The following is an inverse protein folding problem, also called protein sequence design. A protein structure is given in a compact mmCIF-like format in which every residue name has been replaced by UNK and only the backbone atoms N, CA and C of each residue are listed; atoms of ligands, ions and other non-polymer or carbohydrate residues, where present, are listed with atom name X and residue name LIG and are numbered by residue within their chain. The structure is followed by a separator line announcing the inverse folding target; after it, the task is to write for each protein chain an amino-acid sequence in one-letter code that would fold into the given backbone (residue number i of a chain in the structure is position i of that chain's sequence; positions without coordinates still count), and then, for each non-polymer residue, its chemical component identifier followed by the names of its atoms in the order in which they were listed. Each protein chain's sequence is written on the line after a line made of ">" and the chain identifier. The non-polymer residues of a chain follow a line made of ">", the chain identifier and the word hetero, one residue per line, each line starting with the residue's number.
data_IF_071236200798
#
_entry.id   IF_071236200798
#
_cell.length_a   1.000
_cell.length_b   1.000
_cell.length_c   1.000
_cell.angle_alpha   90.00
_cell.angle_beta   90.00
_cell.angle_gamma   90.00
#
_symmetry.space_group_name_H-M   'P 1'
#
loop_
_entity.id
_entity.type
_entity.pdbx_description
1 polymer ?
#
# COMPACT_ATOMS: atom_id res chain seq x y z
N UNK A 1 -20.09 -16.93 8.69
CA UNK A 1 -18.90 -16.76 7.83
C UNK A 1 -17.96 -16.55 8.72
N UNK A 2 -16.74 -16.95 9.16
CA UNK A 2 -15.71 -16.65 10.05
C UNK A 2 -14.79 -15.05 9.09
N UNK A 3 -14.55 -14.73 10.15
CA UNK A 3 -13.35 -13.17 9.27
C UNK A 3 -12.42 -13.02 10.37
N UNK A 4 -11.59 -12.45 9.88
CA UNK A 4 -10.63 -11.76 10.84
C UNK A 4 -10.65 -10.48 10.38
N UNK A 5 -10.85 -9.23 11.62
CA UNK A 5 -10.53 -7.55 11.30
C UNK A 5 -8.91 -7.15 11.35
N UNK A 6 -8.43 -6.93 9.94
CA UNK A 6 -6.55 -6.61 10.55
C UNK A 6 -6.43 -5.48 9.96
N UNK A 7 -5.37 -5.02 10.81
CA UNK A 7 -4.81 -3.53 10.31
C UNK A 7 -3.17 -3.70 9.93
N UNK A 8 -2.76 -2.58 8.84
CA UNK A 8 -1.75 -2.97 8.27
C UNK A 8 -1.27 -1.57 8.25
N UNK A 9 -0.72 -0.90 9.17
CA UNK A 9 -0.21 0.98 9.11
C UNK A 9 -1.46 2.01 8.80
N UNK A 10 -2.20 1.48 9.77
CA UNK A 10 -3.50 2.77 9.75
C UNK A 10 -4.51 1.80 8.55
N UNK A 11 -4.35 1.29 7.34
CA UNK A 11 -5.74 0.59 6.39
C UNK A 11 -5.93 -0.85 7.65
N UNK A 12 -6.93 -1.01 7.21
CA UNK A 12 -7.97 -2.17 7.86
C UNK A 12 -8.50 -3.12 6.67
N UNK A 13 -8.91 -3.80 6.75
CA UNK A 13 -9.14 -5.50 6.17
C UNK A 13 -10.40 -5.89 6.89
N UNK A 14 -11.04 -6.18 6.43
CA UNK A 14 -11.67 -7.72 6.44
C UNK A 14 -11.14 -8.75 5.67
N UNK A 15 -10.52 -10.17 6.45
CA UNK A 15 -10.20 -10.96 5.57
C UNK A 15 -10.63 -12.10 5.57
N UNK A 16 -11.28 -13.26 5.11
CA UNK A 16 -12.20 -14.46 4.93
C UNK A 16 -11.64 -15.23 4.06
N UNK A 17 -11.65 -16.65 4.54
CA UNK A 17 -11.27 -17.82 4.24
C UNK A 17 -12.19 -18.56 3.19
N UNK A 18 -12.55 -18.27 1.79
CA UNK A 18 -13.54 -19.11 0.52
C UNK A 18 -12.65 -19.89 -0.32
N UNK A 19 -11.68 -20.81 0.14
CA UNK A 19 -10.93 -22.19 0.07
C UNK A 19 -11.51 -23.32 -0.63
N UNK A 20 -13.00 -23.28 -0.24
CA UNK A 20 -13.82 -24.42 -0.79
C UNK A 20 -14.63 -23.55 -1.63
N UNK A 21 -14.39 -22.51 -2.23
CA UNK A 21 -15.67 -21.89 -3.29
C UNK A 21 -16.83 -21.33 -2.65
N UNK A 22 -17.19 -21.50 -1.90
CA UNK A 22 -18.82 -21.33 -1.01
C UNK A 22 -20.03 -20.22 -1.78
N UNK A 23 -18.81 -19.36 -1.95
CA UNK A 23 -19.68 -18.11 -2.03
C UNK A 23 -19.11 -17.91 -3.98
N UNK A 24 -19.98 -17.43 -4.74
CA UNK A 24 -19.98 -17.33 -6.59
C UNK A 24 -18.87 -16.17 -6.26
N UNK A 25 -17.64 -15.77 -7.32
CA UNK A 25 -17.23 -14.25 -7.12
C UNK A 25 -18.07 -13.68 -7.63
N UNK A 26 -18.86 -13.94 -8.32
CA UNK A 26 -19.77 -12.25 -8.90
C UNK A 26 -20.66 -11.82 -7.58
N UNK A 27 -20.85 -12.46 -6.77
CA UNK A 27 -21.20 -12.24 -4.98
C UNK A 27 -20.45 -11.24 -4.54
N UNK A 28 -19.11 -10.93 -4.55
CA UNK A 28 -17.72 -10.79 -3.33
C UNK A 28 -18.33 -8.83 -3.16
N UNK A 29 -18.38 -8.30 -4.84
CA UNK A 29 -18.62 -6.91 -4.87
C UNK A 29 -19.62 -6.51 -3.89
N UNK A 30 -20.79 -7.38 -3.73
CA UNK A 30 -22.11 -6.69 -3.25
C UNK A 30 -21.93 -7.07 -1.62
N UNK A 31 -21.24 -8.49 -1.02
CA UNK A 31 -20.78 -8.33 0.14
C UNK A 31 -19.97 -7.54 0.51
N UNK A 32 -19.14 -7.32 -0.18
CA UNK A 32 -18.01 -6.14 0.26
C UNK A 32 -18.88 -4.79 0.47
N UNK A 33 -19.22 -4.56 -0.40
CA UNK A 33 -20.23 -2.98 0.14
C UNK A 33 -20.80 -3.18 1.52
N UNK A 34 -21.56 -3.99 1.34
CA UNK A 34 -22.33 -4.16 3.29
C UNK A 34 -21.29 -4.25 3.94
N UNK A 35 -20.14 -5.40 3.79
CA UNK A 35 -19.54 -5.62 4.67
C UNK A 35 -18.34 -4.15 5.33
N UNK A 36 -18.01 -3.85 4.71
CA UNK A 36 -17.16 -2.52 4.68
C UNK A 36 -18.10 -1.17 4.92
N UNK A 37 -18.88 -1.56 4.94
CA UNK A 37 -19.76 -0.26 5.53
C UNK A 37 -19.85 0.46 6.88
N UNK A 38 -18.90 1.50 7.05
CA UNK A 38 -19.18 1.85 8.41
C UNK A 38 -20.15 2.60 8.95
N UNK A 39 -20.25 2.61 10.42
CA UNK A 39 -21.31 2.53 11.11
C UNK A 39 -22.29 1.74 10.76
N UNK A 40 -22.23 1.25 9.92
CA UNK A 40 -23.60 -0.24 9.58
C UNK A 40 -23.40 -1.31 9.33
N UNK A 41 -21.82 -1.95 9.27
CA UNK A 41 -21.57 -2.89 9.76
C UNK A 41 -20.34 -3.22 10.23
N UNK A 42 -19.04 -4.39 9.83
CA UNK A 42 -17.73 -4.12 10.66
C UNK A 42 -17.34 -3.12 9.91
N UNK A 43 -17.22 -2.72 8.51
CA UNK A 43 -16.43 -1.12 8.14
C UNK A 43 -14.61 -1.22 8.20
N UNK A 44 -14.59 -1.27 7.09
CA UNK A 44 -13.07 -1.29 6.46
C UNK A 44 -12.71 -0.72 5.19
N UNK A 45 -11.96 -0.84 4.89
CA UNK A 45 -10.84 0.08 4.08
C UNK A 45 -10.92 -0.71 2.49
N UNK A 46 -11.23 -2.15 3.15
CA UNK A 46 -10.85 -3.08 2.03
C UNK A 46 -11.12 -4.75 2.37
N UNK A 47 -11.61 -5.51 1.60
CA UNK A 47 -11.51 -6.80 1.82
C UNK A 47 -11.24 -8.05 1.24
N UNK A 48 -10.74 -8.60 1.73
CA UNK A 48 -9.99 -9.77 1.15
C UNK A 48 -10.26 -11.69 1.34
N UNK A 49 -10.52 -11.98 0.30
CA UNK A 49 -10.92 -13.23 -0.25
C UNK A 49 -9.59 -14.02 -0.24
N UNK A 50 -9.88 -15.41 0.55
CA UNK A 50 -8.64 -16.66 0.21
C UNK A 50 -9.40 -17.21 -0.48
N UNK A 51 -8.66 -17.61 -1.54
CA UNK A 51 -9.26 -18.75 -2.62
C UNK A 51 -7.98 -19.50 -2.72
N UNK A 52 -8.29 -21.17 -3.26
CA UNK A 52 -7.45 -21.97 -3.53
C UNK A 52 -6.44 -21.18 -4.32
N UNK A 53 -5.05 -21.73 -4.83
CA UNK A 53 -4.56 -21.83 -5.61
C UNK A 53 -4.45 -21.65 -7.10
N UNK A 54 -3.79 -20.54 -7.69
CA UNK A 54 -4.50 -21.47 -9.81
C UNK A 54 -3.15 -21.19 -10.66
N UNK A 55 -2.17 -20.91 -10.13
CA UNK A 55 -0.89 -20.65 -10.54
C UNK A 55 0.59 -20.58 -9.90
N UNK A 56 0.30 -21.28 -9.18
CA UNK A 56 1.35 -22.00 -8.76
C UNK A 56 2.11 -21.14 -7.25
N UNK A 57 1.01 -19.91 -7.24
CA UNK A 57 1.46 -19.63 -5.76
C UNK A 57 0.90 -20.93 -4.14
N UNK A 58 0.99 -20.29 -3.19
CA UNK A 58 0.36 -21.05 -1.93
C UNK A 58 -1.00 -20.72 -1.48
N UNK A 59 -1.39 -19.46 -2.07
CA UNK A 59 -2.68 -19.33 -2.09
C UNK A 59 -3.09 -18.05 -3.03
N UNK A 60 -4.33 -17.76 -3.05
CA UNK A 60 -5.19 -16.87 -3.89
C UNK A 60 -5.45 -15.90 -2.73
N UNK A 61 -5.15 -14.28 -3.31
CA UNK A 61 -6.13 -13.57 -2.76
C UNK A 61 -6.82 -12.44 -3.59
N UNK A 62 -8.41 -12.44 -3.63
CA UNK A 62 -9.02 -11.38 -4.25
C UNK A 62 -9.05 -10.29 -3.21
N UNK A 63 -8.88 -8.78 -3.84
CA UNK A 63 -8.71 -7.77 -3.25
C UNK A 63 -10.13 -7.21 -3.76
N UNK A 64 -10.33 -6.68 -3.01
CA UNK A 64 -11.14 -5.54 -3.33
C UNK A 64 -11.52 -4.37 -2.26
N UNK A 65 -11.80 -3.08 -2.71
CA UNK A 65 -12.25 -1.88 -2.47
C UNK A 65 -13.55 -1.85 -1.48
N UNK A 66 -13.43 -1.17 -0.60
CA UNK A 66 -14.85 -0.53 0.61
C UNK A 66 -16.05 -0.81 -0.40
N UNK A 67 -15.83 0.56 -1.45
CA UNK A 67 -17.38 0.12 -2.56
C UNK A 67 -17.48 -1.26 -3.59
N UNK A 68 -16.79 -1.98 -3.49
CA UNK A 68 -16.60 -3.70 -3.96
C UNK A 68 -16.05 -3.96 -5.13
N UNK A 69 -15.47 -2.80 -5.41
CA UNK A 69 -14.38 -3.19 -7.47
C UNK A 69 -13.28 -3.47 -6.62
N UNK A 70 -13.32 -4.74 -7.50
CA UNK A 70 -11.61 -4.67 -7.35
C UNK A 70 -10.47 -4.26 -7.27
N UNK A 71 -9.65 -3.81 -6.49
CA UNK A 71 -8.26 -3.70 -6.80
C UNK A 71 -7.38 -4.48 -6.75
N UNK A 72 -6.08 -4.07 -7.68
CA UNK A 72 -5.09 -4.73 -7.82
C UNK A 72 -4.38 -5.14 -6.91
N UNK A 73 -3.02 -4.77 -5.91
CA UNK A 73 -2.69 -4.83 -4.90
C UNK A 73 -2.45 -3.55 -4.07
N UNK A 74 -2.78 -3.99 -2.88
CA UNK A 74 -2.36 -2.72 -1.66
C UNK A 74 -1.18 -3.48 -0.54
N UNK A 75 0.02 -3.16 -0.40
CA UNK A 75 0.94 -3.43 -0.04
C UNK A 75 0.63 -3.59 1.41
N UNK A 76 -0.19 -2.52 2.12
CA UNK A 76 -0.69 -3.03 3.91
C UNK A 76 -1.65 -4.37 3.78
N UNK A 77 -2.35 -4.29 3.05
CA UNK A 77 -2.83 -5.36 2.38
C UNK A 77 -2.07 -6.64 2.40
N UNK A 78 -1.50 -6.59 1.75
CA UNK A 78 -0.37 -7.82 1.40
C UNK A 78 0.61 -8.02 2.56
N UNK A 79 0.93 -7.34 3.24
CA UNK A 79 1.55 -7.95 5.01
C UNK A 79 0.78 -8.58 5.91
N UNK A 80 -0.52 -8.37 5.21
CA UNK A 80 -1.98 -8.52 6.62
C UNK A 80 -2.40 -10.02 5.85
N UNK A 81 -2.47 -10.10 4.88
CA UNK A 81 -2.72 -11.37 4.03
C UNK A 81 -1.21 -12.71 4.23
N UNK A 82 -0.37 -12.19 4.26
CA UNK A 82 1.10 -13.09 4.14
C UNK A 82 0.84 -13.58 6.01
N UNK A 83 0.76 -12.69 7.20
CA UNK A 83 -0.19 -13.10 8.49
C UNK A 83 -0.89 -14.03 8.55
N UNK A 84 -2.28 -13.81 7.83
CA UNK A 84 -2.99 -14.26 7.58
C UNK A 84 -3.16 -15.93 7.44
N UNK A 85 -2.49 -15.63 6.40
CA UNK A 85 -1.57 -17.16 5.45
C UNK A 85 -0.80 -17.84 6.27
N UNK A 86 0.32 -17.83 7.46
CA UNK A 86 1.08 -17.95 8.47
C UNK A 86 -0.08 -18.56 8.98
N UNK A 87 -0.67 -17.78 10.23
CA UNK A 87 -1.33 -18.19 11.16
C UNK A 87 -2.56 -18.94 10.73
N UNK A 88 -2.57 -19.47 9.53
CA UNK A 88 -3.90 -20.51 9.38
C UNK A 88 -3.30 -21.72 8.90
N UNK A 89 -1.73 -21.61 8.56
CA UNK A 89 -1.25 -22.82 8.06
C UNK A 89 -1.14 -23.00 6.69
N UNK A 90 -1.63 -21.77 5.98
CA UNK A 90 -1.27 -22.16 4.29
C UNK A 90 -0.37 -22.15 3.92
N UNK A 91 0.36 -21.39 4.46
CA UNK A 91 2.07 -21.21 3.79
C UNK A 91 3.42 -21.00 5.02
N UNK A 92 4.47 -21.16 4.94
CA UNK A 92 5.46 -21.08 5.81
C UNK A 92 5.96 -19.55 5.83
N UNK A 93 7.13 -19.67 6.37
CA UNK A 93 7.60 -18.23 6.88
C UNK A 93 7.63 -17.14 5.44
N UNK A 94 8.19 -17.93 4.10
CA UNK A 94 7.83 -17.53 2.92
C UNK A 94 6.99 -17.65 2.38
N UNK A 95 5.75 -16.87 1.45
CA UNK A 95 5.03 -17.50 1.35
C UNK A 95 5.10 -16.65 -0.37
N UNK A 96 3.92 -16.93 -1.51
CA UNK A 96 3.95 -16.80 -2.74
C UNK A 96 2.23 -16.21 -2.72
N UNK A 97 2.01 -15.27 -2.41
CA UNK A 97 0.18 -14.78 -3.14
C UNK A 97 -0.11 -14.97 -4.22
N UNK A 98 -0.96 -15.40 -5.26
CA UNK A 98 -1.43 -14.91 -6.52
C UNK A 98 -2.21 -13.67 -6.15
N UNK A 99 -1.99 -12.64 -6.87
CA UNK A 99 -3.12 -11.72 -6.65
C UNK A 99 -3.64 -11.09 -8.11
N UNK A 100 -4.50 -10.37 -8.19
CA UNK A 100 -4.58 -10.10 -9.53
C UNK A 100 -3.64 -8.93 -10.42
N UNK A 101 -2.56 -8.01 -9.78
CA UNK A 101 -1.24 -7.43 -9.90
C UNK A 101 -0.24 -8.54 -10.51
N UNK A 102 -0.26 -9.84 -9.90
CA UNK A 102 0.35 -10.83 -10.43
C UNK A 102 1.08 -11.74 -9.18
N UNK A 103 2.29 -12.65 -9.20
CA UNK A 103 2.62 -13.13 -7.70
C UNK A 103 3.61 -12.45 -6.95
N UNK A 104 2.82 -12.26 -5.52
CA UNK A 104 3.32 -11.30 -5.00
C UNK A 104 4.14 -12.46 -3.49
N UNK A 105 5.64 -11.79 -3.08
CA UNK A 105 6.08 -12.74 -2.30
C UNK A 105 6.54 -11.95 -1.13
N UNK A 106 5.65 -12.58 -0.13
CA UNK A 106 5.86 -12.20 1.14
C UNK A 106 6.88 -12.91 2.33
N UNK A 107 7.42 -12.71 3.67
CA UNK A 107 8.58 -13.05 4.67
C UNK A 107 7.89 -12.57 5.52
N UNK A 108 7.62 -13.78 6.53
CA UNK A 108 7.60 -13.10 7.95
C UNK A 108 8.70 -12.88 8.37
N UNK A 109 8.84 -11.89 9.32
CA UNK A 109 9.91 -11.13 9.86
C UNK A 109 10.06 -11.23 11.20
N UNK A 110 8.71 -11.71 12.13
CA UNK A 110 8.71 -11.31 13.18
C UNK A 110 7.00 -11.91 13.49
N UNK A 111 6.42 -12.11 14.72
CA UNK A 111 5.05 -12.10 15.33
C UNK A 111 4.10 -11.12 14.67
N UNK A 112 4.38 -9.85 14.61
CA UNK A 112 3.70 -8.83 13.67
C UNK A 112 4.22 -8.31 12.72
N UNK A 113 5.43 -8.30 12.09
CA UNK A 113 6.37 -8.25 11.18
C UNK A 113 6.28 -8.38 10.07
N UNK A 114 6.17 -7.91 8.65
CA UNK A 114 6.30 -9.17 7.51
C UNK A 114 6.23 -8.00 6.67
N UNK A 115 7.40 -8.33 5.42
CA UNK A 115 8.03 -7.70 4.15
C UNK A 115 7.36 -8.61 3.06
N UNK A 116 7.47 -7.65 2.39
CA UNK A 116 6.69 -8.01 0.91
C UNK A 116 8.04 -7.03 0.06
N UNK A 117 7.84 -8.12 -1.22
CA UNK A 117 8.52 -7.15 -2.28
C UNK A 117 7.33 -6.29 -3.13
N UNK A 118 7.75 -4.85 -3.06
CA UNK A 118 7.23 -4.51 -4.62
C UNK A 118 7.68 -4.82 -5.82
N UNK A 119 6.75 -3.81 -6.67
CA UNK A 119 7.39 -4.29 -7.76
C UNK A 119 8.30 -3.00 -8.34
N UNK A 120 9.52 -3.56 -9.03
CA UNK A 120 10.49 -2.52 -9.64
C UNK A 120 10.23 -1.01 -10.39
N UNK A 121 10.63 0.29 -9.96
CA UNK A 121 10.70 1.24 -10.50
C UNK A 121 10.76 0.73 -12.17
N UNK A 122 9.98 1.68 -12.77
CA UNK A 122 9.88 1.68 -14.23
C UNK A 122 10.27 2.53 -15.17
N UNK A 123 9.52 3.87 -14.33
CA UNK A 123 9.52 5.20 -15.14
C UNK A 123 10.09 6.26 -14.26
N UNK A 124 10.99 7.16 -14.49
CA UNK A 124 11.69 7.88 -13.58
C UNK A 124 11.95 9.38 -13.99
N UNK A 125 11.74 10.70 -13.55
CA UNK A 125 12.22 11.66 -13.34
C UNK A 125 12.62 12.24 -12.37
N UNK A 126 14.14 12.45 -12.28
CA UNK A 126 14.56 12.62 -10.17
C UNK A 126 15.05 14.21 -10.61
N UNK A 127 14.94 14.53 -11.40
CA UNK A 127 14.83 16.45 -11.65
C UNK A 127 14.42 17.94 -11.79
N UNK A 128 12.71 16.54 -11.70
CA UNK A 128 11.52 17.51 -11.89
C UNK A 128 10.71 18.62 -11.65
N UNK A 129 10.32 19.51 -12.05
CA UNK A 129 10.10 20.60 -10.74
C UNK A 129 8.11 20.81 -10.83
N UNK A 130 7.50 21.28 -9.91
CA UNK A 130 6.40 21.99 -10.34
C UNK A 130 5.76 22.92 -10.27
N UNK A 131 5.08 23.97 -10.34
CA UNK A 131 4.57 25.37 -10.29
C UNK A 131 3.33 25.31 -9.82
N UNK A 132 2.96 25.83 -8.37
CA UNK A 132 1.22 25.86 -8.19
C UNK A 132 1.53 27.37 -7.13
N UNK A 133 1.00 27.73 -7.69
CA UNK A 133 0.74 29.15 -6.72
C UNK A 133 1.99 30.30 -7.16
N UNK A 134 2.80 30.11 -8.11
CA UNK A 134 4.07 31.18 -8.07
C UNK A 134 4.92 30.23 -7.61
N UNK A 135 4.98 29.70 -6.79
CA UNK A 135 5.79 28.69 -5.82
C UNK A 135 6.39 27.28 -6.62
N UNK A 136 7.63 27.19 -7.12
CA UNK A 136 8.46 25.94 -7.33
C UNK A 136 8.71 25.08 -6.36
N UNK A 137 8.08 23.92 -7.15
CA UNK A 137 8.33 22.87 -5.41
C UNK A 137 9.63 21.60 -6.70
N UNK A 138 10.27 21.21 -5.98
CA UNK A 138 11.38 19.70 -6.21
C UNK A 138 10.25 19.21 -6.58
N UNK A 139 10.24 18.18 -7.61
CA UNK A 139 9.21 17.23 -7.60
C UNK A 139 9.36 16.14 -8.57
N UNK A 140 10.42 15.18 -8.19
CA UNK A 140 10.94 13.68 -8.74
C UNK A 140 9.48 12.92 -8.99
N UNK A 141 8.91 12.31 -10.21
CA UNK A 141 8.16 11.10 -10.55
C UNK A 141 8.83 10.09 -11.04
N UNK A 142 7.88 9.14 -9.96
CA UNK A 142 8.63 7.35 -10.47
C UNK A 142 7.73 6.67 -10.44
N UNK A 143 7.20 5.39 -11.57
CA UNK A 143 6.04 4.79 -11.52
C UNK A 143 6.85 3.18 -11.24
N UNK A 144 6.09 2.24 -9.95
CA UNK A 144 5.87 1.46 -10.08
C UNK A 144 5.27 0.24 -10.43
N UNK A 145 5.78 -0.52 -11.56
CA UNK A 145 5.49 -1.80 -12.22
C UNK A 145 5.29 -1.58 -13.45
N UNK A 146 4.42 -2.55 -14.32
CA UNK A 146 3.98 -2.51 -15.64
C UNK A 146 2.78 -3.04 -15.78
N UNK A 147 1.62 -2.19 -16.19
CA UNK A 147 1.70 -0.86 -15.96
C UNK A 147 1.90 -0.31 -14.37
N UNK A 148 2.63 0.63 -14.73
CA UNK A 148 2.99 1.31 -13.36
C UNK A 148 1.88 2.26 -12.71
N UNK A 149 2.06 2.22 -11.17
CA UNK A 149 1.05 2.70 -10.08
C UNK A 149 2.28 4.35 -10.20
N UNK A 150 1.82 5.37 -10.61
CA UNK A 150 2.73 6.77 -10.43
C UNK A 150 2.75 7.58 -9.52
N UNK A 151 3.84 8.20 -9.13
CA UNK A 151 3.64 8.31 -8.10
C UNK A 151 4.89 9.67 -7.55
N UNK A 152 4.21 11.01 -7.25
CA UNK A 152 5.28 11.79 -7.43
C UNK A 152 5.88 12.36 -6.27
N UNK A 153 7.19 12.52 -5.95
CA UNK A 153 8.17 12.80 -4.37
C UNK A 153 8.40 14.10 -4.35
N UNK A 154 7.63 14.48 -3.17
CA UNK A 154 8.27 16.31 -2.90
C UNK A 154 8.26 16.87 -1.51
N UNK A 155 9.57 17.23 -1.73
CA UNK A 155 10.19 17.69 -0.56
C UNK A 155 9.64 18.77 0.63
N UNK A 156 9.08 18.78 1.53
CA UNK A 156 8.41 19.81 2.26
C UNK A 156 9.12 19.82 3.85
N UNK A 157 10.12 20.63 3.83
CA UNK A 157 10.55 21.15 5.03
C UNK A 157 9.64 21.59 6.28
N UNK A 158 9.64 20.67 7.26
CA UNK A 158 8.51 21.10 8.16
C UNK A 158 7.17 20.17 7.96
N UNK A 159 7.00 19.72 8.02
CA UNK A 159 6.29 18.72 7.15
C UNK A 159 5.15 18.35 8.09
N UNK A 160 5.77 17.78 9.55
CA UNK A 160 5.00 17.27 10.70
C UNK A 160 4.05 18.62 11.22
N UNK A 161 4.56 19.44 10.85
CA UNK A 161 4.04 20.95 11.38
C UNK A 161 3.43 22.07 10.26
N UNK A 162 3.22 21.16 8.84
CA UNK A 162 2.69 22.29 7.51
C UNK A 162 1.32 22.42 7.90
N UNK A 163 0.98 23.31 7.77
CA UNK A 163 -0.52 23.70 7.56
C UNK A 163 -1.64 23.13 6.84
N UNK A 164 -2.27 21.97 7.11
CA UNK A 164 -2.73 20.69 6.64
C UNK A 164 -3.85 20.95 5.92
N UNK A 165 -4.29 22.36 5.83
CA UNK A 165 -5.40 22.35 4.58
C UNK A 165 -4.28 22.97 3.35
N UNK A 166 -3.50 23.98 3.64
CA UNK A 166 -2.60 24.16 2.83
C UNK A 166 -1.56 22.67 1.34
N UNK A 167 -1.75 21.83 2.85
CA UNK A 167 -1.22 20.43 2.14
C UNK A 167 -2.10 19.85 1.60
N UNK A 168 -2.99 19.92 1.76
CA UNK A 168 -3.97 19.25 0.90
C UNK A 168 -4.62 20.06 -0.28
N UNK A 169 -4.43 21.28 -0.44
CA UNK A 169 -4.71 21.98 -1.76
C UNK A 169 -3.49 21.56 -2.62
N UNK A 170 -2.23 21.38 -2.03
CA UNK A 170 -1.19 21.42 -2.93
C UNK A 170 -1.06 20.13 -3.14
N UNK A 171 -1.51 19.05 -2.41
CA UNK A 171 -1.76 17.82 -3.03
C UNK A 171 -2.81 17.24 -3.81
N UNK A 172 -3.64 17.89 -3.58
CA UNK A 172 -4.89 18.02 -4.91
C UNK A 172 -4.48 18.52 -6.54
N UNK A 173 -3.61 19.68 -6.27
CA UNK A 173 -3.35 20.09 -7.64
C UNK A 173 -2.15 19.86 -8.02
N UNK A 174 -1.51 19.36 -7.26
CA UNK A 174 -0.13 18.11 -7.72
C UNK A 174 -0.77 16.75 -8.51
N UNK A 175 -1.84 16.30 -7.42
CA UNK A 175 -2.53 15.25 -8.66
C UNK A 175 -2.79 14.89 -9.86
N UNK A 176 -3.16 16.00 -10.46
CA UNK A 176 -3.20 16.43 -11.37
C UNK A 176 -2.67 16.88 -12.11
N UNK A 177 -1.18 17.55 -11.85
CA UNK A 177 -0.61 18.32 -12.87
C UNK A 177 -0.09 17.58 -14.24
N UNK A 178 -0.17 18.44 -14.83
CA UNK A 178 0.05 18.57 -16.56
C UNK A 178 1.39 17.37 -16.66
N UNK A 179 2.17 17.31 -16.24
CA UNK A 179 3.26 16.48 -16.66
C UNK A 179 2.99 14.87 -16.34
N UNK A 180 1.74 14.75 -15.26
CA UNK A 180 1.48 13.09 -14.70
C UNK A 180 0.11 13.01 -15.74
N UNK A 181 0.49 12.45 -16.72
CA UNK A 181 -0.72 12.26 -17.89
C UNK A 181 -1.72 11.00 -17.53
N UNK A 182 -1.51 10.02 -16.40
CA UNK A 182 -2.34 9.43 -15.62
C UNK A 182 -2.51 9.92 -14.54
N UNK A 183 -2.16 11.06 -13.67
CA UNK A 183 -2.09 11.86 -12.64
C UNK A 183 -1.19 11.02 -11.55
N UNK A 184 -0.60 11.39 -10.26
CA UNK A 184 -0.29 10.96 -9.63
C UNK A 184 -0.44 10.71 -8.36
N UNK A 185 -0.33 9.76 -7.32
CA UNK A 185 -0.28 9.75 -5.86
C UNK A 185 0.72 10.88 -5.51
N UNK A 186 1.01 11.64 -4.70
CA UNK A 186 1.83 12.88 -4.19
C UNK A 186 1.93 12.53 -2.85
N UNK A 187 3.47 11.89 -3.00
CA UNK A 187 4.32 11.86 -1.48
C UNK A 187 4.92 12.86 -1.07
N UNK A 188 4.61 13.77 -0.05
CA UNK A 188 5.06 14.64 0.66
C UNK A 188 5.92 14.10 1.24
N UNK A 189 7.47 14.47 1.49
CA UNK A 189 8.72 14.19 2.30
C UNK A 189 9.38 14.78 3.38
N UNK A 190 9.70 14.18 4.08
CA UNK A 190 10.99 15.47 5.09
C UNK A 190 11.64 14.20 5.18
N UNK A 191 13.57 14.66 5.71
CA UNK A 191 14.35 13.94 5.36
C UNK A 191 14.77 14.18 6.98
N UNK A 192 14.56 13.51 8.04
CA UNK A 192 15.07 13.84 10.13
C UNK A 192 15.39 13.32 10.24
N UNK A 193 16.40 12.42 9.65
CA UNK A 193 17.85 11.87 10.00
C UNK A 193 18.75 11.06 8.94
N UNK A 194 19.58 10.20 9.57
CA UNK A 194 20.36 9.29 8.55
C UNK A 194 19.48 8.08 8.36
N UNK A 195 18.96 7.88 7.35
CA UNK A 195 18.26 6.92 6.76
C UNK A 195 16.80 6.96 7.52
N UNK A 196 16.35 8.15 8.04
CA UNK A 196 14.76 8.34 8.64
C UNK A 196 14.21 9.20 7.73
N UNK A 197 13.28 8.91 7.58
CA UNK A 197 12.23 9.86 6.34
C UNK A 197 10.57 9.64 7.32
N UNK A 198 10.13 11.01 7.38
CA UNK A 198 8.56 11.08 7.53
C UNK A 198 7.62 11.44 5.70
N UNK A 199 6.95 10.98 6.30
CA UNK A 199 6.06 11.10 4.80
C UNK A 199 4.14 11.14 5.17
N UNK A 200 3.69 12.19 4.02
CA UNK A 200 2.44 12.11 3.87
C UNK A 200 2.31 11.77 2.52
N UNK A 201 1.20 10.70 2.02
CA UNK A 201 0.21 10.61 1.03
C UNK A 201 -0.71 10.98 0.72
N UNK A 202 -1.32 12.17 -0.32
CA UNK A 202 -2.33 12.25 -0.96
C UNK A 202 -2.60 11.69 -2.15
N UNK A 203 -3.59 10.63 -1.61
CA UNK A 203 -3.54 9.09 -2.48
C UNK A 203 -4.48 9.43 -3.88
N UNK A 204 -4.51 8.72 -5.08
CA UNK A 204 -5.06 9.09 -6.42
C UNK A 204 -6.59 7.71 -6.14
N UNK A 205 -7.43 7.91 -6.14
CA UNK A 205 -8.49 7.54 -6.51
C UNK A 205 -9.62 7.50 -4.77
N UNK A 206 -8.59 7.89 -3.71
CA UNK A 206 -8.89 8.26 -2.59
C UNK A 206 -9.33 9.85 -2.18
N UNK A 207 -8.67 10.71 -3.20
CA UNK A 207 -8.58 12.23 -3.31
C UNK A 207 -8.69 12.87 -1.94
N UNK A 208 -7.88 12.20 -0.80
CA UNK A 208 -7.43 12.91 0.03
C UNK A 208 -5.95 11.69 0.95
N UNK A 209 -5.77 12.24 2.04
CA UNK A 209 -4.47 11.57 2.88
C UNK A 209 -4.47 10.51 3.31
N UNK A 210 -4.13 9.77 2.76
CA UNK A 210 -4.15 8.75 3.70
C UNK A 210 -3.26 7.90 5.05
N UNK A 211 -3.60 6.77 5.96
CA UNK A 211 -3.01 6.84 6.58
C UNK A 211 -0.92 6.47 6.67
N UNK A 212 -1.24 5.49 5.55
CA UNK A 212 -0.23 4.88 4.58
C UNK A 212 -0.10 4.50 3.35
N UNK A 213 0.95 4.92 2.40
CA UNK A 213 1.00 4.19 1.13
C UNK A 213 2.27 3.30 0.69
N UNK A 214 1.81 2.28 0.73
CA UNK A 214 3.40 1.51 0.42
C UNK A 214 3.68 1.52 -0.66
N UNK A 215 3.71 1.43 -1.79
CA UNK A 215 4.00 1.91 -3.38
C UNK A 215 4.39 3.43 -3.29
N UNK A 216 3.71 4.14 -2.37
CA UNK A 216 4.42 5.80 -2.47
C UNK A 216 5.62 5.86 -1.37
N UNK A 217 5.44 5.37 -0.01
CA UNK A 217 6.77 5.27 0.52
C UNK A 217 7.80 4.16 -0.38
N UNK A 218 7.61 3.07 -0.52
CA UNK A 218 8.86 2.20 -2.21
C UNK A 218 9.36 3.80 -3.30
N UNK A 219 8.68 4.40 -3.27
CA UNK A 219 8.79 5.54 -4.44
C UNK A 219 9.71 6.74 -3.86
N UNK A 220 9.25 6.94 -2.94
CA UNK A 220 9.91 8.37 -2.10
C UNK A 220 11.35 7.46 -1.81
N UNK A 221 11.17 6.61 -1.33
CA UNK A 221 12.66 6.14 -0.67
C UNK A 221 13.67 5.25 -1.97
N UNK A 222 12.76 5.43 -3.08
CA UNK A 222 13.88 4.50 -4.17
C UNK A 222 14.11 6.16 -4.70
N UNK A 223 13.90 7.33 -4.91
CA UNK A 223 14.18 8.86 -5.42
C UNK A 223 15.30 9.03 -4.31
N UNK A 224 14.93 8.74 -3.31
CA UNK A 224 15.90 9.40 -1.89
C UNK A 224 17.40 8.70 -2.58
N UNK A 225 17.44 6.95 -2.69
CA UNK A 225 18.65 6.51 -2.32
C UNK A 225 19.14 7.09 -4.17
N UNK A 226 18.41 6.74 -5.21
CA UNK A 226 19.03 7.09 -6.48
C UNK A 226 19.88 8.58 -6.17
N UNK A 227 19.36 9.62 -5.66
CA UNK A 227 19.80 11.37 -5.25
C UNK A 227 20.96 10.89 -4.51
N UNK A 228 20.73 9.88 -3.45
CA UNK A 228 22.20 9.54 -2.36
C UNK A 228 22.00 10.36 -1.06
N UNK A 229 20.55 10.78 -0.94
CA UNK A 229 20.31 10.96 0.28
C UNK A 229 19.94 10.41 1.48
N UNK A 230 19.84 9.26 1.18
CA UNK A 230 19.39 8.08 2.20
C UNK A 230 20.46 6.74 1.31
N UNK A 231 20.62 5.53 1.88
CA UNK A 231 21.55 4.41 1.90
C UNK A 231 20.26 3.45 0.76
N UNK A 232 19.07 3.52 1.07
CA UNK A 232 18.41 2.45 0.82
C UNK A 232 18.48 1.02 1.66
N UNK A 233 19.32 0.67 2.56
CA UNK A 233 19.06 0.00 3.51
C UNK A 233 17.87 0.18 4.55
N UNK A 234 17.42 -0.75 4.84
CA UNK A 234 16.30 -0.43 5.94
C UNK A 234 15.99 1.14 6.28
N UNK A 235 15.27 2.07 5.22
CA UNK A 235 15.28 2.72 5.32
C UNK A 235 13.89 3.04 6.17
N UNK A 236 14.16 4.33 7.27
CA UNK A 236 12.57 4.07 7.80
C UNK A 236 11.78 5.85 7.39
N UNK A 237 10.66 4.55 7.58
CA UNK A 237 9.86 6.06 7.11
C UNK A 237 8.54 6.09 8.11
N UNK A 238 8.41 7.04 8.83
CA UNK A 238 7.60 7.57 9.75
C UNK A 238 6.09 8.35 8.99
N UNK A 239 4.99 7.73 9.11
CA UNK A 239 3.99 8.46 8.69
C UNK A 239 2.76 8.27 9.95
N UNK A 240 1.29 8.97 9.47
CA UNK A 240 0.62 8.86 10.14
C UNK A 240 0.10 7.74 10.30
N UNK A 241 -0.08 6.55 9.75
CA UNK A 241 -0.47 5.21 10.04
C UNK A 241 0.57 4.38 11.05
N UNK A 242 1.39 4.76 11.10
CA UNK A 242 3.10 4.05 11.54
C UNK A 242 4.11 4.14 11.09
N UNK A 243 5.17 3.16 11.21
CA UNK A 243 6.32 3.25 10.95
C UNK A 243 6.44 1.67 9.69
N UNK A 244 7.29 2.01 8.42
CA UNK A 244 8.10 1.43 7.59
C UNK A 244 9.01 1.12 7.48
N UNK A 245 9.58 0.39 6.89
CA UNK A 245 10.60 0.18 6.49
C UNK A 245 11.12 0.10 5.44
N UNK A 246 12.05 0.25 4.11
CA UNK A 246 12.23 0.15 2.72
C UNK A 246 13.69 -0.52 2.43
N UNK A 247 13.73 -1.30 1.90
CA UNK A 247 14.89 -1.76 1.01
C UNK A 247 15.09 -1.49 -0.48
N UNK A 248 15.87 -0.63 -0.76
CA UNK A 248 15.58 -0.02 -2.30
C UNK A 248 17.20 0.00 -2.40
N UNK A 249 17.98 -1.11 -2.57
CA UNK A 249 19.39 -0.49 -2.91
C UNK A 249 20.01 -0.25 -4.19
N UNK A 250 20.59 0.02 -4.76
CA UNK A 250 21.23 0.32 -5.97
C UNK A 250 22.14 -1.05 -6.34
N UNK A 251 21.41 -1.62 -7.25
CA UNK A 251 22.42 -2.75 -7.97
C UNK A 251 23.94 -1.93 -8.95
N UNK A 252 24.58 -3.17 -9.50
CA UNK A 252 26.06 -2.48 -10.20
C UNK A 252 25.71 -1.81 -11.34
N UNK A 253 24.48 -1.69 -11.52
CA UNK A 253 24.17 -0.76 -12.81
C UNK A 253 23.47 0.79 -12.36
N UNK A 254 23.49 0.66 -11.12
CA UNK A 254 23.21 1.99 -10.70
C UNK A 254 21.60 2.10 -10.36
N UNK A 255 21.27 1.32 -11.00
CA UNK A 255 19.50 0.87 -10.86
C UNK A 255 19.15 0.41 -9.35
N UNK A 256 18.04 0.89 -9.18
CA UNK A 256 17.34 0.60 -7.64
C UNK A 256 15.99 -1.21 -8.75
N UNK A 257 16.04 -2.30 -7.70
CA UNK A 257 15.69 -3.27 -8.12
C UNK A 257 15.17 -4.26 -6.56
N UNK A 258 14.81 -4.95 -6.95
CA UNK A 258 14.19 -5.78 -5.86
C UNK A 258 14.02 -4.59 -4.24
N UNK A 259 12.89 -3.98 -4.70
CA UNK A 259 12.59 -3.12 -3.71
C UNK A 259 11.69 -3.51 -2.65
N UNK A 260 11.75 -3.74 -1.44
CA UNK A 260 11.10 -4.66 -0.59
C UNK A 260 10.95 -3.41 0.56
N UNK A 261 9.24 -3.66 1.15
CA UNK A 261 8.45 -2.73 1.95
C UNK A 261 8.65 -3.99 3.31
N UNK A 262 8.92 -3.58 4.47
CA UNK A 262 8.72 -4.16 5.94
C UNK A 262 7.88 -3.21 6.73
N UNK A 263 6.50 -3.84 7.23
CA UNK A 263 5.71 -2.95 8.46
C UNK A 263 5.29 -3.79 8.95
N UNK A 264 4.42 -3.33 10.51
CA UNK A 264 3.58 -4.24 11.53
C UNK A 264 2.52 -4.53 10.62
N UNK A 265 1.78 -5.80 11.05
CA UNK A 265 0.39 -5.98 11.22
C UNK A 265 -0.02 -5.89 12.31
N UNK A 266 -1.29 -6.08 11.95
CA UNK A 266 -2.39 -6.40 13.57
C UNK A 266 -3.83 -7.18 13.09
N UNK A 267 -3.59 -8.10 14.06
CA UNK A 267 -5.32 -8.28 14.25
C UNK A 267 -6.08 -8.08 15.15
N UNK A 268 -7.03 -7.23 14.85
CA UNK A 268 -7.77 -6.02 15.79
C UNK A 268 -8.75 -7.53 16.30
N UNK A 269 -9.26 -8.31 15.73
CA UNK A 269 -10.46 -9.19 16.22
C UNK A 269 -10.69 -10.54 15.00
N UNK A 270 -10.79 -11.74 15.47
CA UNK A 270 -11.85 -12.77 14.85
C UNK A 270 -13.04 -12.79 15.45
N UNK A 271 -14.10 -13.54 14.37
CA UNK A 271 -15.57 -13.79 14.71
C UNK A 271 -16.60 -13.96 13.31
N UNK A 272 -17.41 -13.70 13.70
CA UNK A 272 -18.53 -14.95 13.15
C UNK A 272 -19.32 -13.38 12.27
N UNK A 273 -19.42 -13.30 11.01
CA UNK A 273 -20.13 -12.73 10.01
C UNK A 273 -21.85 -13.12 10.05
N UNK A 274 -22.90 -12.26 10.62
CA UNK A 274 -24.01 -12.44 11.49
C UNK A 274 -25.15 -11.48 10.79
N UNK A 275 -24.61 -10.53 9.62
CA UNK A 275 -25.04 -9.57 9.26
C UNK A 275 -26.63 -9.78 8.70
N UNK A 276 -27.70 -9.12 9.16
CA UNK A 276 -28.96 -9.43 8.68
C UNK A 276 -29.14 -9.15 6.86
N UNK A 277 -28.53 -8.04 6.67
CA UNK A 277 -28.46 -7.53 5.51
C UNK A 277 -28.10 -8.13 4.47
N UNK A 278 -26.91 -9.38 4.83
CA UNK A 278 -26.83 -10.20 3.79
C UNK A 278 -27.56 -11.13 3.53
N UNK A 279 -27.79 -11.49 2.54
CA UNK A 279 -28.41 -12.54 1.82
C UNK A 279 -26.84 -13.81 1.58
N UNK A 280 -26.86 -14.39 2.15
CA UNK A 280 -25.16 -15.50 1.63
C UNK A 280 -25.62 -16.18 0.53
#
# INVERSE_FOLDING_TARGET
>A
MEFWKMNGAGNDFIVVDDRRNAIPENRWPEIVRVLCERHMSIGADGFMVVKPPTCGGDYKMLFFNSDGSMGEMCGNGARCICRFGFENGLAGETQRVETTAGLVTGWRMGKRLYRIRLNDPCHMRLDGTAEVDGITYDCAYVELGDPGIPHAAVPIAGLRDYDAAALLRLGRTLRHYPDFPKGANVNFYEIIGPDHVYERTYERGVEDFTYACGTGTGSVVTVLTLLGKVSGKHVRVDMTGGTLYVDAERNAAGRVTDLYLTGPTNVVCKGEITDENLVL
#
